data_IF_257649535159
#
_entry.id   IF_257649535159
#
_cell.length_a   1.000
_cell.length_b   1.000
_cell.length_c   1.000
_cell.angle_alpha   90.00
_cell.angle_beta   90.00
_cell.angle_gamma   90.00
#
_symmetry.space_group_name_H-M   'P 1'
#
loop_
_entity.id
_entity.type
_entity.pdbx_description
1 polymer ?
#
# COMPACT_ATOMS: atom_id res chain seq x y z
N UNK A 1 18.74 4.05 -7.35
CA UNK A 1 19.13 3.61 -5.96
C UNK A 1 17.83 3.75 -4.82
N UNK A 2 17.98 2.80 -4.06
CA UNK A 2 16.59 3.12 -2.63
C UNK A 2 16.76 4.74 -2.38
N UNK A 3 15.70 5.18 -2.04
CA UNK A 3 15.21 6.63 -1.85
C UNK A 3 16.23 6.48 -0.47
N UNK A 4 16.95 7.56 -0.17
CA UNK A 4 17.84 6.99 1.46
C UNK A 4 16.93 7.03 2.68
N UNK A 5 16.86 6.69 3.73
CA UNK A 5 16.11 6.79 5.19
C UNK A 5 16.08 8.04 5.64
N UNK A 6 15.11 8.39 6.74
CA UNK A 6 15.12 9.74 7.18
C UNK A 6 16.55 9.68 8.49
N UNK A 7 16.92 8.79 8.26
CA UNK A 7 17.88 8.64 9.39
C UNK A 7 19.14 8.64 8.91
N UNK A 8 19.43 8.25 7.45
CA UNK A 8 20.52 8.24 6.87
C UNK A 8 20.87 9.66 6.05
N UNK A 9 19.35 10.90 6.25
CA UNK A 9 19.28 12.21 5.88
C UNK A 9 19.96 13.18 7.12
N UNK A 10 19.94 12.19 8.37
CA UNK A 10 20.30 13.50 9.30
C UNK A 10 21.71 14.05 9.78
N UNK A 11 22.59 12.81 9.34
CA UNK A 11 24.15 13.41 9.16
C UNK A 11 24.56 14.39 8.30
N UNK A 12 24.16 13.76 7.03
CA UNK A 12 24.38 14.81 6.20
C UNK A 12 23.53 16.41 6.18
N UNK A 13 22.04 16.44 6.67
CA UNK A 13 21.52 17.36 6.83
C UNK A 13 22.26 18.41 8.50
N UNK A 14 23.02 17.50 9.43
CA UNK A 14 23.61 18.36 10.36
C UNK A 14 25.13 19.09 9.85
N UNK A 15 25.44 17.97 9.33
CA UNK A 15 26.72 18.68 8.53
C UNK A 15 26.93 19.64 7.59
N UNK A 16 25.34 19.82 6.96
CA UNK A 16 25.21 21.04 5.95
C UNK A 16 24.80 22.27 6.35
N UNK A 17 24.99 22.83 8.30
CA UNK A 17 24.59 23.50 8.65
C UNK A 17 25.83 24.16 9.66
N UNK A 18 26.61 23.59 9.39
CA UNK A 18 28.38 22.81 10.47
C UNK A 18 28.83 24.79 10.43
N UNK A 19 28.76 25.18 9.28
CA UNK A 19 29.03 27.00 9.31
C UNK A 19 28.09 28.02 9.72
N UNK A 20 27.40 27.45 10.96
CA UNK A 20 25.98 28.31 11.57
C UNK A 20 25.21 29.18 11.14
N UNK A 21 25.52 29.52 9.50
CA UNK A 21 24.45 30.14 9.28
C UNK A 21 23.19 29.32 8.98
N UNK A 22 22.07 30.43 9.04
CA UNK A 22 20.49 30.07 8.39
C UNK A 22 20.45 28.85 7.30
N UNK A 23 19.82 27.90 6.69
CA UNK A 23 19.74 27.84 5.45
C UNK A 23 18.19 27.43 5.34
N UNK A 24 17.14 27.59 4.43
CA UNK A 24 16.24 27.26 4.15
C UNK A 24 15.50 25.74 3.78
N UNK A 25 14.83 25.32 4.12
CA UNK A 25 14.16 24.10 3.48
C UNK A 25 14.22 23.65 2.31
N UNK A 26 14.73 24.55 1.27
CA UNK A 26 15.04 24.34 -0.13
C UNK A 26 16.45 23.61 -0.51
N UNK A 27 17.32 25.22 0.60
CA UNK A 27 18.59 25.01 0.51
C UNK A 27 19.11 23.41 0.79
N UNK A 28 18.69 23.21 1.78
CA UNK A 28 18.42 21.95 2.82
C UNK A 28 18.39 20.83 1.91
N UNK A 29 16.91 20.46 1.37
CA UNK A 29 16.67 19.89 -0.12
C UNK A 29 17.86 19.83 -1.13
N UNK A 30 18.66 20.51 -1.26
CA UNK A 30 19.19 20.75 -2.43
C UNK A 30 20.66 20.12 -2.21
N UNK A 31 21.22 20.19 -1.01
CA UNK A 31 21.91 19.60 -0.10
C UNK A 31 22.08 17.84 -0.09
N UNK A 32 20.79 17.13 0.16
CA UNK A 32 20.08 15.69 0.34
C UNK A 32 20.08 15.32 -1.57
N UNK A 33 19.73 16.15 -1.71
CA UNK A 33 19.58 15.81 -3.70
C UNK A 33 21.00 15.57 -3.94
N UNK A 34 21.74 16.35 -3.62
CA UNK A 34 23.34 16.51 -4.12
C UNK A 34 24.38 15.17 -3.49
N UNK A 35 23.89 15.31 -2.11
CA UNK A 35 24.66 14.53 -1.78
C UNK A 35 24.87 12.91 -1.90
N UNK A 36 22.96 12.43 -1.99
CA UNK A 36 22.31 11.23 -1.94
C UNK A 36 22.73 11.03 -3.96
N UNK A 37 22.88 11.51 -4.76
CA UNK A 37 22.57 11.74 -5.84
C UNK A 37 21.23 11.24 -6.68
N UNK A 38 20.36 11.97 -5.93
CA UNK A 38 18.51 11.61 -6.71
C UNK A 38 18.42 11.74 -8.23
N UNK A 39 18.03 10.88 -8.40
CA UNK A 39 17.57 11.31 -10.10
C UNK A 39 16.06 11.91 -9.85
N UNK A 40 15.58 12.52 -11.19
CA UNK A 40 14.35 13.15 -11.44
C UNK A 40 13.12 11.87 -11.10
N UNK A 41 13.09 10.64 -11.27
CA UNK A 41 12.80 9.40 -11.49
C UNK A 41 12.50 9.15 -9.56
N UNK A 42 13.57 9.44 -9.25
CA UNK A 42 13.49 9.11 -7.50
C UNK A 42 12.92 10.08 -6.91
N UNK A 43 13.44 11.50 -7.35
CA UNK A 43 12.34 12.71 -6.98
C UNK A 43 10.56 12.85 -7.14
N UNK A 44 10.47 11.91 -7.97
CA UNK A 44 8.87 11.58 -8.34
C UNK A 44 7.95 10.53 -7.32
N UNK A 45 9.03 9.77 -7.04
CA UNK A 45 8.09 8.56 -5.97
C UNK A 45 7.95 9.16 -4.95
N UNK A 46 6.13 8.86 -4.77
CA UNK A 46 5.63 9.63 -3.96
C UNK A 46 5.54 8.42 -2.87
N UNK A 47 4.48 9.35 -1.61
CA UNK A 47 4.33 8.37 -0.83
C UNK A 47 3.06 7.54 -0.47
N UNK A 48 3.14 6.48 -0.57
CA UNK A 48 1.65 5.32 -0.85
C UNK A 48 0.62 5.73 -0.57
N UNK A 49 0.72 6.60 0.98
CA UNK A 49 -0.30 7.21 1.57
C UNK A 49 -1.19 8.30 0.98
N UNK A 50 0.59 8.89 0.54
CA UNK A 50 -0.27 10.91 0.14
C UNK A 50 0.52 10.75 -1.34
N UNK A 51 0.07 10.34 -2.53
CA UNK A 51 0.14 10.52 -4.21
C UNK A 51 0.87 12.30 -4.50
N UNK A 52 0.19 12.55 -2.93
CA UNK A 52 0.59 14.35 -3.85
C UNK A 52 2.03 15.13 -2.28
N UNK A 53 2.61 13.58 -2.01
CA UNK A 53 3.96 14.09 -1.15
C UNK A 53 4.64 13.39 -1.43
N UNK A 54 5.92 13.92 -1.89
CA UNK A 54 7.04 13.15 -2.33
C UNK A 54 7.83 12.83 -1.02
N UNK A 55 8.14 11.28 -1.50
CA UNK A 55 8.33 10.65 -0.44
C UNK A 55 10.27 10.77 0.26
N UNK A 56 11.25 11.48 -0.28
CA UNK A 56 12.31 11.62 0.34
C UNK A 56 12.24 12.80 1.12
N UNK A 57 11.20 13.85 0.10
CA UNK A 57 10.91 14.82 1.22
C UNK A 57 10.29 14.96 2.29
N UNK A 58 9.38 13.76 2.66
CA UNK A 58 9.00 13.33 3.99
C UNK A 58 9.71 12.55 4.87
N UNK A 59 11.22 11.93 4.48
CA UNK A 59 11.86 11.70 5.12
C UNK A 59 12.45 12.84 5.61
N UNK A 60 13.24 13.50 4.59
CA UNK A 60 14.45 14.71 5.07
C UNK A 60 12.75 15.32 6.44
N UNK A 61 11.93 15.72 6.72
CA UNK A 61 11.19 16.50 7.19
C UNK A 61 11.32 15.19 8.36
N UNK A 62 11.03 14.05 8.80
CA UNK A 62 11.45 13.41 9.62
C UNK A 62 12.74 13.59 10.31
N UNK A 63 13.50 13.91 9.52
CA UNK A 63 15.07 13.48 9.54
C UNK A 63 15.28 15.12 10.58
N UNK A 64 14.58 16.35 10.20
CA UNK A 64 14.77 17.72 10.34
C UNK A 64 13.58 17.89 11.91
N UNK A 65 13.05 17.31 11.99
CA UNK A 65 11.97 16.92 13.18
C UNK A 65 12.83 15.99 14.52
N UNK A 66 13.42 14.95 14.13
CA UNK A 66 14.41 14.09 15.07
C UNK A 66 15.17 14.94 16.00
N UNK A 67 16.59 15.80 14.81
CA UNK A 67 17.35 16.58 15.07
C UNK A 67 16.81 17.80 16.16
N UNK A 68 15.67 17.82 15.53
CA UNK A 68 14.83 19.08 16.30
C UNK A 68 14.43 18.41 17.81
N UNK A 69 14.66 17.66 17.78
CA UNK A 69 13.98 16.83 19.43
C UNK A 69 14.84 16.75 20.00
N UNK A 70 16.05 16.66 19.57
CA UNK A 70 17.72 16.18 19.91
C UNK A 70 17.97 17.60 20.35
N UNK A 71 17.52 18.66 19.82
CA UNK A 71 18.13 19.90 20.18
C UNK A 71 19.26 20.07 18.91
N UNK A 72 19.90 19.00 18.26
CA UNK A 72 21.03 18.84 17.60
C UNK A 72 20.67 20.50 16.35
N UNK A 73 19.43 20.80 16.11
CA UNK A 73 19.20 22.07 15.20
C UNK A 73 17.81 22.52 16.03
N UNK A 74 17.68 23.79 15.27
CA UNK A 74 16.55 24.32 15.92
C UNK A 74 16.27 25.04 14.91
N UNK A 75 14.92 26.31 14.53
CA UNK A 75 14.60 26.67 13.83
C UNK A 75 13.77 27.86 14.30
N UNK A 76 14.59 28.77 13.80
CA UNK A 76 14.78 30.26 14.14
C UNK A 76 13.43 31.16 13.86
N UNK A 77 13.04 30.59 12.50
CA UNK A 77 11.91 31.11 11.51
C UNK A 77 11.33 30.24 11.10
N UNK A 78 10.20 30.36 10.60
CA UNK A 78 9.49 29.06 9.60
C UNK A 78 10.29 28.88 8.64
N UNK A 79 10.53 27.48 8.19
CA UNK A 79 11.21 27.03 6.70
C UNK A 79 12.58 27.52 6.96
N UNK A 80 13.31 27.82 8.00
CA UNK A 80 14.79 28.29 8.11
C UNK A 80 15.38 27.30 9.59
N UNK A 81 16.35 26.82 9.08
CA UNK A 81 17.16 25.77 10.05
C UNK A 81 18.47 26.81 10.19
N UNK A 82 19.28 26.21 11.85
CA UNK A 82 20.28 26.73 11.98
C UNK A 82 20.91 25.37 13.15
N UNK A 83 22.09 24.84 13.05
CA UNK A 83 22.94 23.84 13.85
C UNK A 83 23.01 24.28 15.56
N UNK A 84 22.51 23.92 16.83
CA UNK A 84 22.81 24.57 17.96
C UNK A 84 24.35 24.56 17.78
N UNK A 85 24.64 24.56 19.48
CA UNK A 85 25.91 24.41 19.96
C UNK A 85 26.13 22.80 20.47
N UNK A 86 24.87 22.26 21.10
CA UNK A 86 24.87 20.93 21.11
C UNK A 86 25.04 20.32 20.17
N UNK A 87 24.41 20.64 18.86
CA UNK A 87 24.77 19.89 17.06
C UNK A 87 25.93 19.94 16.59
N UNK A 88 27.19 21.32 17.18
CA UNK A 88 28.31 21.39 16.38
C UNK A 88 29.13 20.40 18.02
N UNK A 89 29.12 20.29 19.06
CA UNK A 89 29.74 19.29 19.64
C UNK A 89 29.31 18.27 19.51
N UNK A 90 28.34 17.70 18.92
CA UNK A 90 27.99 16.23 18.64
C UNK A 90 28.50 16.13 17.22
N UNK A 91 29.04 16.87 16.29
CA UNK A 91 29.74 16.93 15.11
C UNK A 91 31.08 16.98 15.03
N UNK A 92 32.05 17.65 16.45
CA UNK A 92 33.28 17.77 16.39
C UNK A 92 33.92 16.42 17.28
N UNK A 93 32.66 15.42 17.35
CA UNK A 93 33.42 14.24 17.88
C UNK A 93 33.24 13.48 16.22
N UNK A 94 33.27 13.92 15.46
CA UNK A 94 33.42 13.40 14.28
C UNK A 94 33.03 12.06 14.04
N UNK A 95 31.27 11.92 13.95
CA UNK A 95 30.50 11.18 13.71
C UNK A 95 30.67 10.33 12.16
N UNK A 96 30.93 9.06 12.32
CA UNK A 96 30.48 8.41 11.34
C UNK A 96 28.82 8.07 10.35
N UNK A 97 27.78 7.78 11.38
CA UNK A 97 26.57 7.81 11.40
C UNK A 97 25.74 8.85 12.31
N UNK A 98 24.87 9.29 12.11
CA UNK A 98 24.05 9.73 12.97
C UNK A 98 22.44 9.03 13.13
N UNK A 99 22.04 8.11 13.68
CA UNK A 99 20.48 7.27 13.91
C UNK A 99 20.57 7.57 15.30
N UNK A 100 18.94 6.86 15.22
CA UNK A 100 18.17 6.77 17.01
C UNK A 100 18.84 7.10 18.12
N UNK A 101 19.55 5.40 17.91
CA UNK A 101 20.12 5.38 19.09
C UNK A 101 21.60 6.88 18.99
N UNK A 102 22.25 7.38 18.83
CA UNK A 102 22.72 8.74 18.83
C UNK A 102 22.10 9.55 19.84
N UNK A 103 20.63 9.90 19.30
CA UNK A 103 19.94 10.95 19.63
C UNK A 103 19.47 10.38 21.04
N UNK A 104 19.37 8.88 21.41
CA UNK A 104 18.85 8.98 22.83
C UNK A 104 19.45 8.79 23.97
N UNK A 105 21.01 9.01 23.80
CA UNK A 105 21.67 9.98 24.62
C UNK A 105 21.04 11.27 25.11
N UNK A 106 20.43 11.97 24.51
CA UNK A 106 20.00 13.53 24.81
C UNK A 106 18.76 13.14 25.37
N UNK A 107 18.56 13.75 27.15
CA UNK A 107 17.18 13.50 27.40
C UNK A 107 15.64 13.77 26.87
N UNK A 108 15.80 14.95 26.46
CA UNK A 108 14.79 15.26 25.61
C UNK A 108 14.41 14.61 24.51
N UNK A 109 15.39 14.13 23.64
CA UNK A 109 14.78 13.26 22.88
C UNK A 109 14.00 11.99 23.39
N UNK A 110 15.09 11.26 24.48
CA UNK A 110 14.19 10.21 25.08
C UNK A 110 13.01 10.65 25.47
N UNK A 111 12.63 11.29 26.50
CA UNK A 111 11.20 11.68 27.03
C UNK A 111 10.31 11.58 25.74
N UNK A 112 10.88 12.60 24.69
CA UNK A 112 9.74 12.64 23.41
C UNK A 112 9.35 11.18 22.87
N UNK A 113 10.44 10.30 23.08
CA UNK A 113 9.79 9.36 22.18
C UNK A 113 9.14 8.22 23.36
N UNK A 114 9.69 8.11 24.48
CA UNK A 114 8.79 7.69 25.51
C UNK A 114 7.21 8.40 25.19
N UNK A 115 6.64 9.48 25.29
CA UNK A 115 5.77 9.99 25.40
C UNK A 115 5.34 9.61 24.22
N UNK A 116 5.63 9.67 23.07
CA UNK A 116 5.22 8.78 21.86
C UNK A 116 4.71 6.80 22.09
N UNK A 117 5.36 6.91 22.90
CA UNK A 117 5.52 5.44 22.77
C UNK A 117 4.43 4.68 24.20
N UNK A 118 3.69 6.06 25.30
CA UNK A 118 3.18 6.14 26.27
C UNK A 118 1.52 6.38 26.09
N UNK A 119 1.43 7.06 24.29
CA UNK A 119 -0.12 7.45 24.26
C UNK A 119 -1.03 5.92 23.84
N UNK A 120 -0.61 5.24 24.34
CA UNK A 120 -0.95 3.61 23.57
C UNK A 120 -1.07 3.11 25.15
N UNK A 121 -1.80 4.05 26.00
CA UNK A 121 -2.20 3.16 27.45
C UNK A 121 -3.96 2.37 27.24
N UNK A 122 -3.52 1.30 26.92
CA UNK A 122 -4.51 0.09 26.54
C UNK A 122 -4.19 -1.23 27.10
N UNK A 123 -3.55 -1.51 28.46
CA UNK A 123 -3.62 -2.50 29.24
C UNK A 123 -3.13 -4.03 28.48
N UNK A 124 -2.23 -3.78 26.87
CA UNK A 124 -1.55 -5.00 26.22
C UNK A 124 -0.38 -5.14 26.63
N UNK A 125 0.56 -5.58 27.89
CA UNK A 125 1.61 -6.51 28.00
C UNK A 125 2.33 -6.54 26.32
N UNK A 126 2.48 -6.17 25.14
CA UNK A 126 3.40 -6.38 24.51
C UNK A 126 4.88 -7.12 24.65
N UNK A 127 4.59 -8.60 24.79
CA UNK A 127 6.09 -9.36 24.86
C UNK A 127 7.11 -8.72 24.11
N UNK A 128 8.16 -7.90 24.75
CA UNK A 128 8.92 -7.02 23.89
C UNK A 128 10.13 -8.62 23.29
N UNK A 129 9.59 -9.17 22.41
CA UNK A 129 10.65 -9.70 21.40
C UNK A 129 11.08 -8.75 20.40
N UNK A 130 12.19 -8.18 20.36
CA UNK A 130 12.56 -7.30 19.76
C UNK A 130 12.50 -8.14 18.33
N UNK A 131 11.31 -7.65 17.40
CA UNK A 131 11.05 -7.93 15.87
C UNK A 131 11.26 -7.23 15.16
N UNK A 132 12.32 -7.14 14.10
CA UNK A 132 12.51 -6.70 13.26
C UNK A 132 11.75 -5.74 12.63
N UNK A 133 11.09 -4.20 13.11
CA UNK A 133 11.35 -3.53 13.20
C UNK A 133 11.97 -2.22 12.78
N UNK A 134 13.05 -2.27 11.95
CA UNK A 134 14.13 -1.78 11.48
C UNK A 134 14.01 0.23 11.78
N UNK A 135 15.54 0.77 11.95
CA UNK A 135 15.14 2.18 12.24
C UNK A 135 15.41 3.21 10.86
N UNK A 136 14.90 2.36 9.86
CA UNK A 136 14.78 3.14 8.26
C UNK A 136 13.77 3.70 8.15
N UNK A 137 12.60 3.77 8.76
CA UNK A 137 10.86 3.88 8.38
C UNK A 137 9.91 4.60 9.20
N UNK A 138 9.68 5.85 8.02
CA UNK A 138 8.61 6.92 9.17
C UNK A 138 7.66 6.10 9.82
N UNK A 139 6.98 6.65 10.90
CA UNK A 139 5.38 6.23 11.22
C UNK A 139 4.72 5.80 10.67
N UNK A 140 4.53 6.71 9.60
CA UNK A 140 3.27 6.71 8.23
C UNK A 140 4.01 5.45 7.37
N UNK A 141 4.77 5.22 7.15
CA UNK A 141 5.54 3.91 6.44
C UNK A 141 5.41 2.56 7.19
N UNK A 142 5.16 2.53 8.58
CA UNK A 142 5.37 1.64 9.37
C UNK A 142 3.89 1.38 9.40
N UNK A 143 2.66 2.03 9.60
CA UNK A 143 1.08 1.66 9.33
C UNK A 143 0.98 1.27 8.28
N UNK A 144 1.17 1.40 6.85
CA UNK A 144 1.38 1.07 5.69
C UNK A 144 1.76 -0.02 5.51
N UNK A 145 2.86 -0.19 6.20
CA UNK A 145 3.62 -1.99 6.12
C UNK A 145 2.63 -2.81 6.69
N UNK A 146 2.38 -2.33 8.02
CA UNK A 146 1.19 -2.87 9.36
C UNK A 146 -0.55 -3.33 8.60
N UNK A 147 -0.68 -2.40 7.55
CA UNK A 147 -1.75 -2.37 7.04
C UNK A 147 -2.00 -3.67 5.82
N UNK A 148 -0.88 -3.30 5.09
CA UNK A 148 -0.78 -4.10 4.02
C UNK A 148 -0.08 -5.20 4.29
N UNK A 149 0.33 -5.87 5.69
CA UNK A 149 0.45 -7.01 5.79
C UNK A 149 -1.15 -7.22 6.45
N UNK A 150 -1.46 -6.94 7.14
CA UNK A 150 -2.67 -7.06 7.69
C UNK A 150 -3.76 -7.60 6.57
N UNK A 151 -4.24 -6.74 5.57
CA UNK A 151 -4.79 -7.11 3.96
C UNK A 151 -4.12 -8.39 3.09
N UNK A 152 -3.01 -8.48 3.63
CA UNK A 152 -2.30 -9.86 2.51
C UNK A 152 -3.08 -10.71 3.68
N UNK A 153 -2.72 -10.94 4.55
CA UNK A 153 -3.20 -12.15 6.48
C UNK A 153 -5.03 -12.21 5.65
N UNK A 154 -5.72 -11.03 5.45
CA UNK A 154 -7.14 -11.64 5.33
C UNK A 154 -7.48 -12.27 4.04
N UNK A 155 -6.75 -11.71 3.22
CA UNK A 155 -6.39 -11.73 1.71
C UNK A 155 -6.60 -13.19 1.15
N UNK A 156 -5.63 -13.94 2.61
CA UNK A 156 -5.07 -15.73 2.85
C UNK A 156 -5.97 -16.57 2.84
N UNK A 157 -6.97 -15.81 4.75
CA UNK A 157 -8.00 -16.11 5.03
C UNK A 157 -9.26 -16.02 4.41
N UNK A 158 -9.25 -15.52 3.58
CA UNK A 158 -10.87 -14.81 2.69
C UNK A 158 -10.35 -16.54 1.66
N UNK A 159 -9.40 -16.48 0.96
CA UNK A 159 -9.69 -17.52 -0.07
C UNK A 159 -9.62 -19.31 0.45
N UNK A 160 -9.03 -19.55 1.78
CA UNK A 160 -9.68 -20.31 2.15
C UNK A 160 -10.55 -20.34 3.05
N UNK A 161 -11.22 -19.67 3.40
CA UNK A 161 -12.73 -19.55 3.49
C UNK A 161 -13.96 -19.77 2.11
N UNK A 162 -13.10 -19.65 1.11
CA UNK A 162 -14.04 -19.91 -0.30
C UNK A 162 -13.84 -20.80 -0.43
N UNK A 163 -12.43 -21.86 -0.33
CA UNK A 163 -12.17 -23.09 -1.17
C UNK A 163 -13.17 -23.58 -0.24
N UNK A 164 -13.75 -23.57 1.24
CA UNK A 164 -14.27 -24.42 2.46
C UNK A 164 -16.03 -24.72 1.47
N UNK A 165 -16.41 -23.59 0.95
CA UNK A 165 -17.88 -23.64 0.11
C UNK A 165 -18.26 -24.35 -0.80
N UNK A 166 -19.28 -24.80 -1.05
CA UNK A 166 -19.67 -25.00 -2.06
C UNK A 166 -19.84 -24.35 -3.71
N UNK A 167 -19.74 -24.85 -4.77
CA UNK A 167 -19.70 -24.24 -5.56
C UNK A 167 -20.86 -23.08 -5.82
N UNK A 168 -21.56 -23.53 -5.71
CA UNK A 168 -22.79 -22.93 -5.66
C UNK A 168 -22.72 -21.41 -4.99
N UNK A 169 -22.16 -21.74 -3.53
CA UNK A 169 -21.60 -20.37 -2.80
C UNK A 169 -20.66 -19.69 -3.62
N UNK A 170 -19.68 -20.45 -4.19
CA UNK A 170 -18.71 -19.76 -5.15
C UNK A 170 -19.62 -18.95 -5.98
N UNK A 171 -20.60 -19.32 -7.03
CA UNK A 171 -20.76 -18.32 -7.79
C UNK A 171 -21.59 -17.09 -7.06
N UNK A 172 -22.65 -17.13 -5.90
CA UNK A 172 -22.80 -16.21 -5.02
C UNK A 172 -22.01 -15.34 -4.27
N UNK A 173 -20.96 -15.85 -4.45
CA UNK A 173 -19.52 -14.78 -3.92
C UNK A 173 -19.57 -14.30 -5.69
N UNK A 174 -19.16 -14.38 -6.82
CA UNK A 174 -18.77 -13.80 -7.53
C UNK A 174 -20.04 -12.89 -7.91
N UNK A 175 -21.25 -13.23 -8.13
CA UNK A 175 -22.24 -12.66 -7.90
C UNK A 175 -22.32 -11.27 -7.14
N UNK A 176 -21.82 -11.04 -5.86
CA UNK A 176 -22.17 -10.33 -4.78
C UNK A 176 -20.76 -9.58 -5.17
N UNK A 177 -20.04 -9.86 -5.64
CA UNK A 177 -18.64 -9.16 -5.82
C UNK A 177 -18.54 -8.32 -7.40
N UNK A 178 -20.10 -8.63 -8.60
CA UNK A 178 -20.06 -7.64 -9.33
C UNK A 178 -20.96 -7.11 -9.21
N UNK A 179 -21.93 -7.04 -8.69
CA UNK A 179 -23.34 -6.01 -7.65
C UNK A 179 -22.21 -5.10 -6.85
N UNK A 180 -21.15 -5.45 -6.27
CA UNK A 180 -20.36 -4.16 -5.74
C UNK A 180 -19.31 -3.64 -6.23
N UNK A 181 -19.17 -3.90 -6.85
CA UNK A 181 -17.92 -3.66 -8.45
C UNK A 181 -18.96 -2.72 -9.23
N UNK A 182 -20.31 -2.63 -9.01
CA UNK A 182 -21.38 -1.62 -9.90
C UNK A 182 -21.86 -2.39 -11.20
N UNK A 183 -21.31 -3.55 -11.70
CA UNK A 183 -21.84 -4.36 -12.78
C UNK A 183 -23.34 -4.28 -12.04
N UNK A 184 -24.22 -4.33 -13.03
CA UNK A 184 -25.58 -3.68 -13.24
C UNK A 184 -26.41 -4.88 -12.47
N UNK A 185 -27.38 -5.57 -13.41
CA UNK A 185 -27.95 -6.95 -12.66
C UNK A 185 -27.94 -8.29 -13.04
N UNK A 186 -27.15 -8.96 -12.19
CA UNK A 186 -26.12 -10.14 -12.40
C UNK A 186 -27.09 -11.39 -12.28
N UNK A 187 -26.95 -12.55 -13.30
CA UNK A 187 -27.76 -13.14 -13.95
C UNK A 187 -27.39 -14.87 -13.28
N UNK A 188 -27.46 -15.37 -12.51
CA UNK A 188 -27.14 -16.96 -12.73
C UNK A 188 -27.80 -17.90 -13.82
N UNK A 189 -27.39 -18.71 -14.57
CA UNK A 189 -27.87 -19.79 -15.49
C UNK A 189 -27.34 -21.03 -14.53
N UNK A 190 -28.36 -21.60 -13.44
CA UNK A 190 -28.23 -22.71 -12.95
C UNK A 190 -28.03 -24.08 -13.61
N UNK A 191 -27.69 -23.54 -15.08
CA UNK A 191 -28.05 -25.36 -15.35
C UNK A 191 -26.79 -25.57 -16.40
N UNK A 192 -26.23 -26.50 -15.98
CA UNK A 192 -25.39 -28.04 -16.40
C UNK A 192 -25.24 -28.34 -17.63
N UNK A 193 -25.49 -27.15 -18.76
CA UNK A 193 -25.30 -27.32 -20.09
C UNK A 193 -24.90 -26.51 -21.51
N UNK A 194 -24.63 -25.44 -20.88
CA UNK A 194 -24.23 -24.40 -21.89
C UNK A 194 -22.83 -23.85 -22.03
N UNK A 195 -22.29 -25.69 -22.46
CA UNK A 195 -20.82 -25.19 -22.75
C UNK A 195 -19.60 -24.17 -21.27
N UNK A 196 -20.23 -24.20 -20.16
CA UNK A 196 -19.65 -23.85 -18.56
C UNK A 196 -20.10 -22.14 -18.92
N UNK A 197 -20.72 -21.86 -19.41
CA UNK A 197 -21.25 -20.45 -18.79
C UNK A 197 -21.74 -20.50 -17.19
N UNK A 198 -21.39 -19.34 -16.26
CA UNK A 198 -22.41 -20.00 -15.02
C UNK A 198 -23.46 -18.63 -15.10
N UNK A 199 -23.27 -17.38 -15.71
CA UNK A 199 -24.25 -16.84 -15.66
C UNK A 199 -23.60 -15.26 -16.81
N UNK A 200 -24.15 -14.63 -16.62
CA UNK A 200 -23.75 -12.75 -17.13
C UNK A 200 -24.21 -11.80 -16.82
N UNK A 201 -23.99 -10.67 -17.14
CA UNK A 201 -23.98 -9.34 -16.21
C UNK A 201 -24.75 -8.36 -17.51
N UNK A 202 -25.74 -8.02 -17.01
CA UNK A 202 -26.21 -6.70 -17.89
C UNK A 202 -25.30 -5.49 -17.73
N UNK A 203 -24.42 -4.74 -19.21
CA UNK A 203 -23.61 -3.46 -18.64
C UNK A 203 -24.96 -2.57 -18.46
N UNK A 204 -25.75 -2.41 -19.67
CA UNK A 204 -26.88 -1.51 -19.36
C UNK A 204 -28.46 -2.03 -18.90
N UNK A 205 -28.93 -0.93 -19.17
CA UNK A 205 -30.84 -1.36 -18.36
C UNK A 205 -31.74 -2.08 -19.53
N UNK A 206 -31.25 -1.79 -20.64
CA UNK A 206 -31.55 -2.63 -22.15
C UNK A 206 -31.49 -4.02 -22.08
N UNK A 207 -30.23 -4.66 -21.41
CA UNK A 207 -29.90 -5.50 -21.75
C UNK A 207 -28.95 -5.98 -22.96
N UNK A 208 -28.72 -5.19 -23.94
CA UNK A 208 -27.82 -5.33 -24.89
C UNK A 208 -26.65 -5.34 -24.77
N UNK A 209 -26.13 -5.27 -24.44
CA UNK A 209 -24.31 -5.53 -24.02
C UNK A 209 -24.39 -6.37 -22.71
N UNK A 210 -24.00 -7.74 -22.83
CA UNK A 210 -23.61 -8.67 -21.87
C UNK A 210 -22.57 -9.00 -21.67
N UNK A 211 -22.09 -9.15 -20.46
CA UNK A 211 -20.60 -9.85 -19.99
C UNK A 211 -21.11 -10.91 -19.09
N UNK A 212 -20.12 -12.34 -20.17
CA UNK A 212 -20.48 -13.59 -19.04
C UNK A 212 -19.21 -13.51 -18.66
N UNK A 213 -20.19 -14.68 -17.59
CA UNK A 213 -19.05 -14.78 -16.53
C UNK A 213 -18.66 -16.69 -16.20
N UNK A 214 -17.99 -16.77 -15.90
CA UNK A 214 -17.88 -18.93 -15.72
C UNK A 214 -16.89 -18.58 -14.27
N UNK A 215 -17.06 -19.35 -13.23
CA UNK A 215 -16.77 -19.11 -11.91
C UNK A 215 -16.45 -20.78 -11.51
N UNK A 216 -14.67 -21.02 -11.60
CA UNK A 216 -14.13 -22.29 -11.10
C UNK A 216 -13.80 -22.31 -10.27
N UNK A 217 -14.47 -22.68 -9.02
CA UNK A 217 -13.36 -23.64 -7.84
C UNK A 217 -12.66 -24.54 -7.91
N UNK A 218 -11.62 -24.47 -7.69
CA UNK A 218 -9.96 -25.24 -7.86
C UNK A 218 -9.17 -25.15 -6.41
N UNK A 219 -8.98 -26.38 -6.15
CA UNK A 219 -7.77 -26.59 -5.12
C UNK A 219 -6.66 -25.78 -5.37
N UNK A 220 -5.98 -25.19 -4.65
CA UNK A 220 -4.60 -23.48 -4.54
C UNK A 220 -3.53 -24.29 -5.60
N UNK A 221 -3.11 -25.18 -5.52
CA UNK A 221 -2.10 -26.03 -6.39
C UNK A 221 -2.95 -27.19 -8.13
N UNK A 222 -4.11 -26.29 -8.30
CA UNK A 222 -4.89 -27.27 -9.88
C UNK A 222 -4.97 -25.61 -10.54
N UNK A 223 -3.90 -25.10 -11.19
CA UNK A 223 -4.30 -24.37 -12.50
C UNK A 223 -4.68 -24.53 -13.42
N UNK A 224 -5.44 -23.05 -13.83
CA UNK A 224 -6.34 -23.21 -14.57
C UNK A 224 -6.12 -23.54 -15.93
N UNK A 225 -6.06 -24.55 -17.15
CA UNK A 225 -5.82 -25.02 -18.01
C UNK A 225 -5.91 -23.99 -19.79
N UNK A 226 -5.00 -24.37 -20.45
CA UNK A 226 -5.56 -23.80 -21.57
C UNK A 226 -6.85 -24.53 -22.65
N UNK A 227 -6.98 -25.47 -22.15
CA UNK A 227 -8.05 -26.51 -22.77
C UNK A 227 -9.17 -25.45 -22.20
N UNK A 228 -9.49 -25.16 -20.62
CA UNK A 228 -11.06 -24.59 -20.33
C UNK A 228 -11.05 -23.06 -20.77
N UNK A 229 -9.81 -22.56 -21.25
CA UNK A 229 -9.88 -21.29 -21.66
C UNK A 229 -10.73 -21.29 -23.11
N UNK A 230 -9.90 -22.30 -23.93
CA UNK A 230 -10.28 -22.17 -25.03
C UNK A 230 -11.89 -23.08 -25.09
N UNK A 231 -12.33 -23.64 -24.37
CA UNK A 231 -13.98 -23.40 -23.83
C UNK A 231 -14.79 -22.86 -23.62
N UNK A 232 -14.23 -21.86 -23.07
CA UNK A 232 -14.35 -20.65 -22.25
C UNK A 232 -14.91 -19.71 -23.70
N UNK A 233 -13.54 -19.39 -24.57
CA UNK A 233 -13.74 -18.76 -25.79
C UNK A 233 -15.01 -19.06 -26.78
N UNK A 234 -14.79 -20.75 -27.22
CA UNK A 234 -15.93 -21.30 -27.43
C UNK A 234 -17.39 -21.26 -27.20
N UNK A 235 -17.53 -20.94 -26.06
CA UNK A 235 -18.98 -20.32 -25.22
C UNK A 235 -19.48 -19.13 -25.34
N UNK A 236 -18.53 -18.68 -25.33
CA UNK A 236 -18.86 -16.83 -25.63
C UNK A 236 -18.85 -16.43 -27.14
N UNK A 237 -18.38 -17.30 -27.70
CA UNK A 237 -19.10 -17.54 -29.59
C UNK A 237 -20.14 -18.01 -29.81
N UNK A 238 -20.43 -19.09 -29.14
CA UNK A 238 -22.09 -19.76 -28.86
C UNK A 238 -23.03 -18.57 -28.66
N UNK A 239 -22.59 -17.92 -27.27
CA UNK A 239 -23.40 -16.84 -26.55
C UNK A 239 -23.39 -15.44 -27.92
N UNK A 240 -22.58 -15.65 -28.81
CA UNK A 240 -22.54 -14.51 -29.55
C UNK A 240 -21.97 -13.16 -28.94
N UNK A 241 -21.15 -13.28 -27.76
CA UNK A 241 -20.35 -12.29 -27.24
C UNK A 241 -18.66 -12.28 -27.55
N UNK A 242 -18.30 -11.27 -27.39
CA UNK A 242 -16.84 -10.98 -27.20
C UNK A 242 -16.28 -10.88 -25.78
N UNK A 243 -17.12 -10.18 -24.62
CA UNK A 243 -16.68 -10.09 -23.15
C UNK A 243 -17.11 -11.20 -22.30
N UNK A 244 -16.10 -11.07 -21.49
CA UNK A 244 -16.23 -12.26 -20.95
C UNK A 244 -15.12 -12.33 -19.11
N UNK A 245 -15.63 -12.76 -18.22
CA UNK A 245 -15.14 -12.87 -16.93
C UNK A 245 -14.62 -13.91 -16.41
N UNK A 246 -13.63 -14.65 -16.47
CA UNK A 246 -13.42 -16.21 -16.00
C UNK A 246 -12.38 -16.17 -14.37
N UNK A 247 -13.27 -16.32 -13.76
CA UNK A 247 -12.76 -16.46 -12.19
C UNK A 247 -12.00 -17.85 -11.70
N UNK A 248 -11.34 -17.81 -10.59
CA UNK A 248 -10.76 -18.99 -10.44
C UNK A 248 -10.50 -19.10 -8.85
N UNK A 249 -10.21 -19.90 -7.71
CA UNK A 249 -9.87 -19.64 -6.95
C UNK A 249 -8.61 -20.38 -6.72
N UNK A 250 -7.62 -20.81 -7.70
CA UNK A 250 -6.57 -21.13 -8.09
C UNK A 250 -5.81 -19.92 -9.33
N UNK A 251 -4.79 -20.62 -9.94
CA UNK A 251 -4.39 -19.92 -10.86
C UNK A 251 -4.18 -19.89 -12.13
N UNK A 252 -3.86 -18.54 -12.96
CA UNK A 252 -3.74 -19.02 -14.32
C UNK A 252 -2.21 -18.48 -14.78
N UNK A 253 -1.68 -19.75 -15.28
CA UNK A 253 -0.18 -20.08 -15.60
C UNK A 253 -0.30 -19.23 -17.18
N UNK A 254 1.05 -18.89 -17.38
CA UNK A 254 1.45 -17.70 -18.38
C UNK A 254 0.61 -17.90 -19.98
N UNK A 255 0.56 -19.85 -20.31
CA UNK A 255 0.09 -20.43 -21.50
C UNK A 255 -1.22 -20.11 -21.49
N UNK A 256 -1.60 -20.35 -20.04
CA UNK A 256 -3.12 -19.48 -20.10
C UNK A 256 -3.04 -17.95 -20.70
N UNK A 257 -2.69 -17.25 -20.33
CA UNK A 257 -3.02 -15.70 -20.04
C UNK A 257 -2.44 -15.36 -22.11
N UNK A 258 -1.65 -16.31 -22.52
CA UNK A 258 -1.39 -16.24 -24.41
C UNK A 258 -2.69 -16.75 -24.99
N UNK A 259 -3.30 -17.65 -24.35
CA UNK A 259 -4.50 -18.06 -25.17
C UNK A 259 -5.19 -16.97 -25.35
N UNK A 260 -5.79 -16.53 -24.52
CA UNK A 260 -6.65 -15.25 -24.11
C UNK A 260 -6.09 -14.28 -25.44
N UNK A 261 -4.83 -13.59 -25.18
CA UNK A 261 -4.05 -13.03 -25.90
C UNK A 261 -4.55 -13.02 -27.80
N UNK A 262 -4.18 -14.49 -27.98
CA UNK A 262 -4.49 -14.91 -29.34
C UNK A 262 -5.73 -14.86 -29.52
N UNK A 263 -6.67 -15.03 -28.53
CA UNK A 263 -8.56 -14.69 -28.89
C UNK A 263 -8.78 -13.67 -29.84
N UNK A 264 -8.47 -12.51 -29.23
CA UNK A 264 -8.70 -11.47 -29.94
C UNK A 264 -9.98 -11.31 -29.33
N UNK A 265 -10.36 -11.94 -28.22
CA UNK A 265 -11.80 -11.45 -27.10
C UNK A 265 -11.45 -9.95 -26.48
N UNK A 266 -12.40 -9.83 -25.35
CA UNK A 266 -12.14 -8.88 -24.39
C UNK A 266 -12.73 -10.08 -23.07
N UNK A 267 -11.68 -11.00 -22.56
CA UNK A 267 -11.76 -11.58 -21.55
C UNK A 267 -10.91 -10.75 -20.48
N UNK A 268 -11.28 -11.31 -19.34
CA UNK A 268 -10.48 -10.69 -17.66
C UNK A 268 -10.46 -11.74 -16.98
N UNK A 269 -9.19 -12.52 -16.46
CA UNK A 269 -8.77 -13.55 -16.02
C UNK A 269 -8.89 -12.51 -14.82
N UNK A 270 -9.15 -13.30 -13.67
CA UNK A 270 -9.57 -13.33 -11.93
C UNK A 270 -9.17 -14.26 -11.16
N UNK A 271 -7.79 -14.07 -10.53
CA UNK A 271 -7.39 -15.60 -9.77
C UNK A 271 -7.55 -15.52 -8.53
N UNK A 272 -6.90 -16.43 -7.53
CA UNK A 272 -7.69 -16.66 -6.00
C UNK A 272 -7.24 -15.10 -5.27
N UNK A 273 -5.97 -14.85 -5.61
CA UNK A 273 -5.39 -13.52 -5.46
C UNK A 273 -6.35 -12.51 -5.53
N UNK A 274 -6.08 -12.33 -6.42
CA UNK A 274 -7.06 -10.97 -7.13
C UNK A 274 -8.18 -10.87 -6.55
N UNK A 275 -8.88 -12.14 -6.88
CA UNK A 275 -10.56 -12.30 -6.16
C UNK A 275 -10.20 -12.28 -4.72
N UNK A 276 -9.93 -12.41 -3.49
CA UNK A 276 -9.69 -12.11 -2.34
C UNK A 276 -9.41 -10.24 -1.84
N UNK A 277 -8.37 -9.75 -3.03
CA UNK A 277 -8.27 -8.42 -2.99
C UNK A 277 -9.68 -7.76 -3.50
N UNK A 278 -10.37 -7.89 -4.43
CA UNK A 278 -11.25 -7.29 -4.54
C UNK A 278 -12.36 -7.56 -3.75
N UNK A 279 -12.83 -8.65 -3.30
CA UNK A 279 -13.42 -8.95 -2.12
C UNK A 279 -13.45 -7.83 -1.12
N UNK A 280 -12.27 -7.74 -0.54
CA UNK A 280 -11.64 -6.49 0.49
C UNK A 280 -11.89 -5.21 0.00
N UNK A 281 -11.34 -5.06 -1.21
CA UNK A 281 -11.96 -4.05 -2.00
C UNK A 281 -13.64 -3.57 -1.95
N UNK A 282 -13.78 -4.01 -2.31
CA UNK A 282 -15.66 -3.78 -2.23
C UNK A 282 -17.04 -4.52 -1.27
N UNK A 283 -16.17 -4.63 -0.29
CA UNK A 283 -16.51 -4.85 1.16
C UNK A 283 -17.46 -6.28 0.89
N UNK A 284 -16.98 -7.06 0.05
CA UNK A 284 -17.60 -8.61 0.04
C UNK A 284 -17.43 -9.76 0.75
N UNK A 285 -17.80 -10.37 1.93
CA UNK A 285 -17.44 -11.27 2.69
C UNK A 285 -16.35 -10.64 3.82
N UNK A 286 -16.30 -9.36 4.11
CA UNK A 286 -15.62 -8.88 5.09
C UNK A 286 -16.43 -7.97 5.93
N UNK A 287 -16.02 -7.27 6.76
CA UNK A 287 -16.29 -6.04 7.89
C UNK A 287 -15.67 -5.30 8.43
N UNK A 288 -15.83 -4.35 8.38
CA UNK A 288 -14.84 -3.18 9.34
C UNK A 288 -14.59 -3.35 10.66
N UNK A 289 -13.74 -3.56 11.26
CA UNK A 289 -13.37 -4.13 12.82
C UNK A 289 -13.50 -2.42 13.15
N UNK A 290 -12.39 -2.00 12.62
CA UNK A 290 -12.06 -0.44 13.26
C UNK A 290 -10.93 0.53 12.12
N UNK A 291 -11.42 1.66 12.25
CA UNK A 291 -10.80 2.47 11.42
C UNK A 291 -9.86 3.73 12.17
N UNK A 292 -8.75 3.75 11.54
CA UNK A 292 -7.92 4.91 12.39
C UNK A 292 -7.69 6.03 11.54
N UNK A 293 -8.10 7.39 12.26
CA UNK A 293 -8.30 8.50 11.38
C UNK A 293 -6.97 9.38 11.98
N UNK A 294 -6.16 9.58 10.28
CA UNK A 294 -4.85 10.73 10.77
C UNK A 294 -4.68 11.86 10.37
N UNK A 295 -5.02 12.71 11.46
CA UNK A 295 -4.96 14.42 10.91
C UNK A 295 -3.93 14.61 10.81
N UNK A 296 -3.83 16.04 10.34
CA UNK A 296 -2.84 17.52 10.21
C UNK A 296 -3.39 18.36 10.89
N UNK A 297 -2.32 19.33 11.01
CA UNK A 297 -2.53 20.82 11.46
C UNK A 297 -3.12 21.51 10.36
N UNK A 298 -4.54 22.05 10.44
CA UNK A 298 -5.13 23.09 9.78
C UNK A 298 -4.17 24.62 9.41
N UNK A 299 -3.76 24.70 8.77
CA UNK A 299 -2.76 26.06 8.87
C UNK A 299 -3.46 26.91 8.42
N UNK A 300 -4.13 26.98 8.17
CA UNK A 300 -5.38 28.48 7.66
C UNK A 300 -6.09 28.88 8.68
N UNK A 301 -6.47 27.53 9.45
CA UNK A 301 -7.20 28.14 10.77
C UNK A 301 -6.07 28.94 11.54
N UNK A 302 -4.90 29.17 11.78
CA UNK A 302 -3.59 29.61 12.20
C UNK A 302 -3.30 30.91 11.84
N UNK A 303 -3.71 31.72 10.83
CA UNK A 303 -3.55 32.50 10.20
C UNK A 303 -4.36 33.78 10.57
N UNK A 304 -3.91 34.70 11.48
CA UNK A 304 -4.51 35.94 12.25
C UNK A 304 -4.91 36.79 10.83
N UNK A 305 -6.37 37.18 10.39
CA UNK A 305 -6.79 38.14 9.95
C UNK A 305 -5.59 39.32 9.30
#
# INVERSE_FOLDING_TARGET
MPIPTFEEMMLPLLQALADRKEKTAQELEAIVVNHFRLTEEDKKISLPSNPNLSKYKHRMHWAIQYLKRAQLLEAPRRGTYRITERGIEFLSRNPHTLRKDNLMEFEEFKEWILDMTKGGDSGLEIDKKEGEFGPSQTPEEMIILGYNQIKANLASDLQKAILKNSPAFFEHIIKKLLEGMGYGDVEVIGKSGDGGIDGFVKQDKLGVDKIYFQAKRFAENTPVTASMLRDFIGSLQLAGSDKGILVTTSSFPNKAQETIRQSHKNIVLIDGKMLANLMIEYDVGVTTETVYKLKRIDRDFFIEE
#
